data_IF_398772818201
#
_entry.id   IF_398772818201
#
_cell.length_a   1.000
_cell.length_b   1.000
_cell.length_c   1.000
_cell.angle_alpha   90.00
_cell.angle_beta   90.00
_cell.angle_gamma   90.00
#
_symmetry.space_group_name_H-M   'P 1'
#
loop_
_entity.id
_entity.type
_entity.pdbx_description
1 polymer ?
#
# COMPACT_ATOMS: atom_id res chain seq x y z
N UNK A 1 20.04 30.62 8.82
CA UNK A 1 18.95 29.14 8.50
C UNK A 1 19.72 27.77 9.08
N UNK A 2 20.19 27.22 10.08
CA UNK A 2 20.68 25.38 9.62
C UNK A 2 20.35 24.76 8.82
N UNK A 3 20.96 24.74 7.97
CA UNK A 3 20.81 23.82 6.98
C UNK A 3 20.37 22.31 7.47
N UNK A 4 19.96 20.94 6.55
CA UNK A 4 19.80 19.50 7.16
C UNK A 4 21.07 18.87 7.37
N UNK A 5 22.12 19.06 6.50
CA UNK A 5 23.48 18.73 6.93
C UNK A 5 24.04 19.25 8.19
N UNK A 6 24.31 20.85 8.68
CA UNK A 6 24.34 21.26 9.52
C UNK A 6 24.08 20.68 10.92
N UNK A 7 22.62 20.19 10.81
CA UNK A 7 21.91 19.34 11.90
C UNK A 7 22.23 17.83 12.36
N UNK A 8 22.51 17.33 10.36
CA UNK A 8 23.10 16.04 10.44
C UNK A 8 24.37 15.67 11.06
N UNK A 9 25.20 16.55 10.62
CA UNK A 9 26.75 16.83 11.21
C UNK A 9 26.98 16.83 12.84
N UNK A 10 26.24 17.68 13.03
CA UNK A 10 25.92 17.86 14.98
C UNK A 10 25.71 16.80 15.45
N UNK A 11 24.30 15.87 14.98
CA UNK A 11 23.76 14.78 15.22
C UNK A 11 25.19 13.36 15.20
N UNK A 12 25.19 13.21 14.33
CA UNK A 12 26.42 12.05 14.30
C UNK A 12 27.39 12.34 15.07
N UNK A 13 27.85 13.23 15.24
CA UNK A 13 29.16 13.84 16.11
C UNK A 13 28.86 13.00 17.52
N UNK A 14 27.55 13.68 17.76
CA UNK A 14 26.53 13.77 19.27
C UNK A 14 26.70 11.94 19.48
N UNK A 15 26.28 11.23 18.58
CA UNK A 15 25.76 9.81 18.52
C UNK A 15 27.31 8.77 18.95
N UNK A 16 28.14 9.38 18.16
CA UNK A 16 29.36 8.93 18.36
C UNK A 16 30.44 9.53 19.77
N UNK A 17 29.40 10.38 20.16
CA UNK A 17 29.88 10.73 21.89
C UNK A 17 31.10 11.43 21.95
N UNK A 18 31.70 12.04 20.91
CA UNK A 18 33.13 13.00 20.51
C UNK A 18 32.73 13.99 20.63
N UNK A 19 33.97 15.27 20.95
CA UNK A 19 33.88 16.69 21.46
C UNK A 19 34.01 17.07 19.92
N UNK A 20 33.65 18.55 19.50
CA UNK A 20 34.21 18.64 18.53
C UNK A 20 35.62 19.04 17.91
N UNK A 21 36.40 19.29 19.37
CA UNK A 21 37.58 19.22 18.83
C UNK A 21 38.24 18.24 18.43
N UNK A 22 37.54 16.66 18.67
CA UNK A 22 38.13 15.73 18.22
C UNK A 22 37.42 14.91 17.03
N UNK A 23 36.21 15.46 16.70
CA UNK A 23 36.13 15.42 15.29
C UNK A 23 36.96 16.28 13.88
N UNK A 24 36.70 17.17 14.81
CA UNK A 24 37.44 18.36 13.85
C UNK A 24 39.00 17.78 13.36
N UNK A 25 39.94 17.43 14.22
CA UNK A 25 40.82 16.60 13.81
C UNK A 25 40.66 15.89 13.51
N UNK A 26 39.71 14.47 13.39
CA UNK A 26 39.91 13.31 12.71
C UNK A 26 39.49 14.29 10.81
N UNK A 27 38.54 15.26 10.79
CA UNK A 27 37.94 15.35 9.62
C UNK A 27 38.97 16.73 8.98
N UNK A 28 40.27 17.07 9.48
CA UNK A 28 41.01 17.37 8.91
C UNK A 28 40.48 19.12 8.72
N UNK A 29 39.76 19.65 9.82
CA UNK A 29 39.61 21.08 9.90
C UNK A 29 39.72 21.27 10.79
N UNK A 30 39.83 22.91 11.36
CA UNK A 30 39.56 23.41 12.59
C UNK A 30 38.52 23.11 13.06
N UNK A 31 38.68 23.41 14.71
CA UNK A 31 37.27 23.34 15.47
C UNK A 31 36.55 24.72 15.65
N UNK A 32 37.08 25.98 15.27
CA UNK A 32 36.02 26.93 15.11
C UNK A 32 34.96 26.62 13.71
N UNK A 33 36.02 26.01 12.54
CA UNK A 33 35.05 25.40 11.38
C UNK A 33 34.38 24.41 11.35
N UNK A 34 34.55 23.92 11.98
CA UNK A 34 33.61 22.56 12.17
C UNK A 34 32.27 22.58 12.96
N UNK A 35 32.54 24.07 13.46
CA UNK A 35 31.68 24.63 14.16
C UNK A 35 30.46 25.33 13.69
N UNK A 36 30.97 26.33 12.87
CA UNK A 36 30.11 27.13 11.61
C UNK A 36 29.77 25.72 10.57
N UNK A 37 30.25 24.99 10.93
CA UNK A 37 29.58 23.82 9.79
C UNK A 37 28.51 23.11 10.45
N UNK A 38 28.07 23.05 11.80
CA UNK A 38 27.72 22.56 12.36
C UNK A 38 26.27 23.24 12.49
N UNK A 39 26.94 24.90 13.03
CA UNK A 39 25.49 26.09 12.70
C UNK A 39 24.95 26.66 11.78
N UNK A 40 25.51 26.02 10.62
CA UNK A 40 25.11 26.37 9.61
C UNK A 40 25.39 27.82 8.71
N UNK A 41 26.33 28.30 9.51
CA UNK A 41 27.19 29.65 9.29
C UNK A 41 27.98 29.73 8.31
N UNK A 42 28.27 28.03 8.28
CA UNK A 42 29.20 28.43 6.82
C UNK A 42 29.26 27.05 5.81
N UNK A 43 29.03 27.33 4.60
CA UNK A 43 28.72 25.88 3.91
C UNK A 43 29.98 25.23 3.61
N UNK A 44 30.02 23.75 3.76
CA UNK A 44 31.32 23.25 3.29
C UNK A 44 31.20 22.88 1.75
N UNK A 45 33.12 22.56 1.46
CA UNK A 45 33.48 22.07 0.12
C UNK A 45 33.22 20.76 0.52
N UNK A 46 32.75 20.12 -1.30
CA UNK A 46 32.64 18.82 -1.22
C UNK A 46 33.48 18.00 -0.93
N UNK A 47 34.68 18.48 -0.68
CA UNK A 47 35.61 17.51 -0.34
C UNK A 47 35.78 17.07 1.21
N UNK A 48 35.24 18.02 2.04
CA UNK A 48 34.93 17.94 3.48
C UNK A 48 33.37 17.02 3.38
N UNK A 49 32.55 16.82 2.81
CA UNK A 49 31.30 16.13 2.88
C UNK A 49 31.86 14.99 2.40
N UNK A 50 32.60 14.43 1.27
CA UNK A 50 32.77 13.10 1.24
C UNK A 50 33.70 12.59 2.14
N UNK A 51 34.75 13.25 2.97
CA UNK A 51 35.72 12.79 4.04
C UNK A 51 34.71 12.54 5.00
N UNK A 52 33.76 13.12 5.27
CA UNK A 52 33.01 13.23 6.73
C UNK A 52 32.01 11.97 6.39
N UNK A 53 31.48 11.79 5.32
CA UNK A 53 30.61 10.68 5.10
C UNK A 53 31.20 9.04 5.59
N UNK A 54 32.64 9.33 4.88
CA UNK A 54 33.36 8.04 5.16
C UNK A 54 34.02 7.98 6.65
N UNK A 55 33.78 9.10 6.86
CA UNK A 55 34.35 9.39 9.04
C UNK A 55 33.38 8.55 9.57
N UNK A 56 32.00 8.73 9.01
CA UNK A 56 31.06 8.32 10.14
C UNK A 56 29.99 7.24 9.74
N UNK A 57 30.76 6.79 8.38
CA UNK A 57 30.25 5.40 7.93
C UNK A 57 28.83 5.61 7.12
N UNK A 58 28.27 6.93 6.60
CA UNK A 58 27.33 7.08 6.02
C UNK A 58 27.39 7.29 4.73
N UNK A 59 26.51 7.85 4.10
CA UNK A 59 26.30 7.88 2.70
C UNK A 59 26.70 9.25 2.42
N UNK A 60 27.49 10.19 1.93
CA UNK A 60 26.81 11.64 1.14
C UNK A 60 25.36 12.17 0.85
N UNK A 61 24.65 11.51 0.59
CA UNK A 61 22.85 11.58 0.66
C UNK A 61 22.26 11.71 2.22
N UNK A 62 22.91 11.06 3.00
CA UNK A 62 22.63 10.87 4.64
C UNK A 62 22.92 12.14 5.51
N UNK A 63 24.12 12.72 5.10
CA UNK A 63 24.54 13.67 6.07
C UNK A 63 24.25 15.01 5.34
N UNK A 64 23.90 14.52 4.27
CA UNK A 64 22.91 16.28 3.50
C UNK A 64 21.99 15.89 3.72
N UNK A 65 20.99 15.70 4.06
CA UNK A 65 19.91 15.13 4.97
C UNK A 65 18.80 14.82 3.78
N UNK A 66 18.99 14.31 2.64
CA UNK A 66 18.33 14.09 1.44
C UNK A 66 18.10 12.39 1.66
N UNK A 67 18.41 11.45 2.51
CA UNK A 67 18.07 10.47 3.00
C UNK A 67 18.22 9.93 4.42
N UNK A 68 16.91 9.29 4.68
CA UNK A 68 16.67 8.68 6.33
C UNK A 68 17.40 7.32 6.17
N UNK A 69 18.13 6.66 5.35
CA UNK A 69 18.80 5.52 5.77
C UNK A 69 19.88 5.90 5.75
N UNK A 70 20.89 5.27 6.26
CA UNK A 70 22.47 5.79 6.69
C UNK A 70 23.60 5.20 5.62
N UNK A 71 23.05 3.95 4.79
CA UNK A 71 23.74 4.10 3.80
C UNK A 71 23.24 4.56 2.88
N UNK A 72 22.42 5.02 2.49
CA UNK A 72 21.96 6.06 1.48
C UNK A 72 21.27 4.79 0.15
N UNK A 73 20.82 3.83 0.82
CA UNK A 73 19.79 3.50 0.21
C UNK A 73 18.57 3.05 0.31
N UNK A 74 18.07 4.26 0.65
CA UNK A 74 16.57 5.42 1.19
C UNK A 74 17.27 6.70 0.38
N UNK A 75 17.59 6.48 -0.78
CA UNK A 75 17.16 7.55 -1.77
C UNK A 75 15.45 7.73 -2.30
N UNK A 76 14.98 9.07 -2.10
CA UNK A 76 13.99 9.29 -2.72
C UNK A 76 13.44 9.31 -3.89
N UNK A 77 12.87 8.27 -5.00
CA UNK A 77 13.03 7.99 -6.42
C UNK A 77 11.91 9.54 -6.88
N UNK A 78 13.00 10.28 -7.49
CA UNK A 78 12.89 11.61 -8.14
C UNK A 78 13.54 12.74 -8.25
N UNK A 79 14.74 12.74 -9.13
CA UNK A 79 15.31 13.51 -9.75
C UNK A 79 15.52 12.35 -11.33
N UNK A 80 14.40 12.39 -12.35
CA UNK A 80 13.72 13.87 -12.94
C UNK A 80 12.31 13.36 -12.95
N UNK A 81 11.41 13.68 -12.26
CA UNK A 81 11.09 14.75 -11.49
C UNK A 81 9.22 14.75 -11.28
N UNK A 82 8.79 14.97 -9.53
CA UNK A 82 7.48 15.14 -9.55
C UNK A 82 6.52 13.90 -9.04
N UNK A 83 5.06 13.84 -8.53
CA UNK A 83 5.55 14.36 -6.67
C UNK A 83 5.14 12.84 -6.26
N UNK A 84 5.65 12.78 -4.50
CA UNK A 84 5.10 11.95 -3.42
C UNK A 84 5.21 10.33 -3.22
N UNK A 85 5.63 9.86 -2.53
CA UNK A 85 5.06 8.68 -1.51
C UNK A 85 4.68 7.46 -1.99
N UNK A 86 5.96 6.02 -1.75
CA UNK A 86 5.75 4.60 -2.24
C UNK A 86 6.05 3.62 -1.43
N UNK A 87 6.03 3.69 -0.20
CA UNK A 87 6.29 2.47 0.83
C UNK A 87 5.79 1.76 1.76
N UNK A 88 4.70 2.65 1.86
CA UNK A 88 3.10 1.91 2.65
C UNK A 88 2.23 1.80 1.72
N UNK A 89 1.87 2.76 1.01
CA UNK A 89 0.68 2.61 0.12
C UNK A 89 1.05 1.74 -1.22
N UNK A 90 2.11 0.92 -1.42
CA UNK A 90 2.32 -0.14 -2.28
C UNK A 90 2.02 -1.47 -1.47
N UNK A 91 2.38 -1.63 -0.42
CA UNK A 91 1.54 -2.93 0.04
C UNK A 91 0.16 -3.63 0.50
N UNK A 92 -0.55 -2.36 0.58
CA UNK A 92 -2.17 -2.48 0.93
C UNK A 92 -2.82 -2.40 -0.48
N UNK A 93 -1.96 -1.51 -1.89
CA UNK A 93 -2.57 -2.38 -3.22
C UNK A 93 -1.98 -3.01 -3.50
N UNK A 94 -0.64 -3.58 -3.35
CA UNK A 94 -0.15 -5.22 -3.72
C UNK A 94 -1.44 -6.15 -3.39
N UNK A 95 -1.36 -6.14 -2.15
CA UNK A 95 -2.43 -7.09 -1.60
C UNK A 95 -3.53 -7.45 -1.68
N UNK A 96 -4.20 -6.36 -2.15
CA UNK A 96 -6.01 -6.03 -2.52
C UNK A 96 -5.57 -6.65 -4.41
N UNK A 97 -4.30 -6.10 -5.26
CA UNK A 97 -4.45 -6.42 -6.60
C UNK A 97 -4.52 -7.98 -6.56
N UNK A 98 -3.35 -8.73 -5.96
CA UNK A 98 -2.66 -10.43 -5.70
C UNK A 98 -3.77 -10.98 -5.46
N UNK A 99 -4.33 -10.39 -4.35
CA UNK A 99 -5.90 -11.12 -4.46
C UNK A 99 -6.68 -11.65 -5.19
N UNK A 100 -7.29 -10.58 -6.26
CA UNK A 100 -8.13 -10.14 -7.17
C UNK A 100 -7.40 -11.26 -8.33
N UNK A 101 -6.21 -10.90 -8.65
CA UNK A 101 -5.49 -11.88 -9.47
C UNK A 101 -5.74 -13.34 -9.19
N UNK A 102 -5.23 -13.96 -7.93
CA UNK A 102 -5.54 -15.09 -7.61
C UNK A 102 -7.07 -15.64 -7.87
N UNK A 103 -7.78 -14.68 -7.46
CA UNK A 103 -9.38 -15.32 -7.49
C UNK A 103 -9.93 -15.51 -9.11
N UNK A 104 -9.50 -14.51 -9.96
CA UNK A 104 -9.88 -14.46 -10.94
C UNK A 104 -8.95 -16.13 -11.74
N UNK A 105 -7.68 -16.06 -11.52
CA UNK A 105 -7.10 -17.02 -12.15
C UNK A 105 -7.57 -18.24 -11.87
N UNK A 106 -7.50 -18.87 -9.97
CA UNK A 106 -8.97 -19.81 -9.79
C UNK A 106 -10.30 -19.89 -10.19
N UNK A 107 -10.76 -18.78 -10.69
CA UNK A 107 -11.83 -19.26 -11.44
C UNK A 107 -12.04 -19.63 -12.97
N UNK A 108 -11.13 -19.32 -13.52
CA UNK A 108 -10.66 -19.39 -14.70
C UNK A 108 -10.25 -20.54 -14.90
N UNK A 109 -9.64 -21.36 -14.41
CA UNK A 109 -9.60 -22.35 -13.85
C UNK A 109 -10.59 -23.46 -13.95
N UNK A 110 -11.57 -23.33 -13.25
CA UNK A 110 -12.67 -23.84 -12.85
C UNK A 110 -13.75 -24.64 -14.14
N UNK A 111 -13.30 -25.00 -15.33
CA UNK A 111 -14.15 -25.34 -16.55
C UNK A 111 -15.09 -24.63 -17.27
N UNK A 112 -15.33 -23.35 -15.97
CA UNK A 112 -17.06 -22.89 -16.68
C UNK A 112 -16.36 -21.14 -17.23
N UNK A 113 -17.39 -20.84 -18.49
CA UNK A 113 -17.06 -19.69 -19.16
C UNK A 113 -17.54 -18.73 -18.27
N UNK A 114 -18.72 -18.84 -17.74
CA UNK A 114 -19.48 -17.62 -16.66
C UNK A 114 -19.18 -17.46 -15.21
N UNK A 115 -18.25 -18.71 -14.70
CA UNK A 115 -17.73 -18.36 -13.44
C UNK A 115 -16.88 -17.49 -13.14
N UNK A 116 -15.78 -16.87 -13.96
CA UNK A 116 -14.63 -15.75 -14.09
C UNK A 116 -15.54 -14.31 -14.38
N UNK A 117 -16.80 -14.74 -15.39
CA UNK A 117 -17.38 -13.60 -15.52
C UNK A 117 -18.13 -12.94 -14.94
N UNK A 118 -19.20 -13.68 -14.04
CA UNK A 118 -20.13 -13.25 -12.86
C UNK A 118 -18.88 -12.74 -11.88
N UNK A 119 -17.65 -13.28 -11.42
CA UNK A 119 -16.90 -12.75 -10.40
C UNK A 119 -16.37 -11.65 -10.78
N UNK A 120 -15.69 -11.68 -12.14
CA UNK A 120 -15.38 -10.18 -12.81
C UNK A 120 -16.53 -8.69 -12.31
N UNK A 121 -17.43 -9.48 -12.66
CA UNK A 121 -18.89 -8.40 -12.19
C UNK A 121 -19.66 -8.01 -11.17
N UNK A 122 -19.22 -9.04 -10.21
CA UNK A 122 -19.41 -8.93 -8.91
C UNK A 122 -18.27 -7.72 -8.35
N UNK A 123 -16.77 -7.82 -8.59
CA UNK A 123 -15.82 -7.05 -8.48
C UNK A 123 -16.04 -5.34 -8.85
N UNK A 124 -16.19 -5.46 -10.12
CA UNK A 124 -16.70 -4.08 -11.24
C UNK A 124 -17.33 -3.29 -10.52
N UNK A 125 -18.98 -3.82 -9.88
CA UNK A 125 -20.03 -3.18 -9.15
C UNK A 125 -18.88 -2.40 -7.52
N UNK A 126 -18.57 -3.09 -7.24
CA UNK A 126 -17.57 -2.37 -6.03
C UNK A 126 -16.69 -1.30 -6.58
N UNK A 127 -15.77 -1.37 -7.27
CA UNK A 127 -15.24 -0.71 -8.30
C UNK A 127 -15.52 0.95 -8.55
N UNK A 128 -16.75 0.19 -8.97
CA UNK A 128 -17.52 1.61 -9.66
C UNK A 128 -18.24 2.27 -8.64
N UNK A 129 -18.87 1.22 -7.23
CA UNK A 129 -19.45 2.52 -6.06
C UNK A 129 -18.16 3.21 -5.58
N UNK A 130 -16.97 2.48 -5.29
CA UNK A 130 -15.66 3.36 -4.44
C UNK A 130 -15.66 4.55 -5.45
N UNK A 131 -15.56 4.48 -6.44
CA UNK A 131 -14.87 5.49 -7.60
C UNK A 131 -15.87 6.69 -7.51
N UNK A 132 -17.15 6.28 -7.52
CA UNK A 132 -18.65 7.49 -7.28
C UNK A 132 -18.36 8.00 -6.08
N UNK A 133 -18.03 7.10 -5.43
CA UNK A 133 -17.90 8.09 -3.92
C UNK A 133 -16.76 8.63 -3.79
N UNK A 134 -15.33 8.60 -4.36
CA UNK A 134 -14.37 9.54 -4.72
C UNK A 134 -15.06 10.33 -5.55
N UNK A 135 -15.64 10.71 -6.28
CA UNK A 135 -15.85 11.32 -7.70
C UNK A 135 -16.59 12.53 -6.86
N UNK A 136 -17.59 11.96 -6.02
CA UNK A 136 -18.58 13.09 -5.22
C UNK A 136 -17.50 14.07 -4.15
N UNK A 137 -16.84 13.21 -3.67
CA UNK A 137 -15.86 13.87 -2.69
C UNK A 137 -14.66 15.19 -3.81
N UNK A 138 -14.86 14.79 -4.91
CA UNK A 138 -13.82 16.15 -5.20
C UNK A 138 -14.65 16.93 -6.13
N UNK A 139 -14.75 18.25 -5.67
CA UNK A 139 -15.72 19.56 -6.01
C UNK A 139 -15.39 19.89 -7.24
N UNK A 140 -14.66 19.94 -7.95
CA UNK A 140 -13.94 20.32 -9.25
C UNK A 140 -14.48 18.78 -10.79
N UNK A 141 -15.00 17.93 -10.04
CA UNK A 141 -15.32 16.92 -11.03
C UNK A 141 -16.89 17.57 -11.55
N UNK A 142 -16.71 17.99 -12.57
CA UNK A 142 -18.66 18.17 -13.06
C UNK A 142 -19.48 17.15 -13.86
N UNK A 143 -20.22 17.04 -12.81
CA UNK A 143 -21.33 16.21 -12.83
C UNK A 143 -21.89 15.15 -14.14
N UNK A 144 -21.38 15.85 -14.99
CA UNK A 144 -21.30 14.68 -16.68
C UNK A 144 -20.74 14.04 -16.83
N UNK A 145 -20.04 13.22 -15.71
CA UNK A 145 -19.42 11.52 -16.27
C UNK A 145 -20.60 10.51 -15.94
N UNK A 146 -21.19 10.65 -15.43
CA UNK A 146 -22.27 9.67 -14.90
C UNK A 146 -23.95 9.84 -15.64
N UNK A 147 -24.30 8.80 -16.03
CA UNK A 147 -25.96 8.64 -16.73
C UNK A 147 -26.80 8.57 -15.43
N UNK A 148 -26.31 8.02 -14.32
CA UNK A 148 -27.42 7.92 -13.14
C UNK A 148 -27.36 8.85 -12.05
N UNK A 149 -28.34 9.67 -11.57
CA UNK A 149 -28.54 11.10 -10.76
C UNK A 149 -28.00 10.15 -9.24
N UNK A 150 -26.92 11.36 -8.73
CA UNK A 150 -26.02 11.09 -7.25
C UNK A 150 -26.87 10.75 -6.25
N UNK A 151 -28.15 11.03 -6.39
CA UNK A 151 -28.81 10.56 -4.68
C UNK A 151 -29.04 9.15 -4.74
N UNK A 152 -29.11 8.31 -5.84
CA UNK A 152 -29.65 7.00 -5.85
C UNK A 152 -28.57 6.24 -6.25
N UNK A 153 -27.41 6.49 -6.86
CA UNK A 153 -26.30 5.56 -6.91
C UNK A 153 -25.97 4.58 -6.43
N UNK A 154 -25.75 4.79 -4.81
CA UNK A 154 -25.25 3.57 -3.43
C UNK A 154 -26.76 2.36 -3.84
N UNK A 155 -28.15 2.44 -3.54
CA UNK A 155 -28.94 1.78 -3.50
C UNK A 155 -29.15 1.05 -4.93
N UNK A 156 -28.66 1.75 -6.24
CA UNK A 156 -28.50 0.33 -7.47
C UNK A 156 -27.33 0.09 -7.84
N UNK A 157 -26.09 0.44 -7.00
CA UNK A 157 -24.90 -0.69 -6.67
C UNK A 157 -25.05 -1.57 -5.79
N UNK A 158 -25.89 -1.72 -5.05
CA UNK A 158 -26.04 -2.55 -3.48
C UNK A 158 -27.08 -3.30 -4.34
N UNK A 159 -28.17 -3.10 -5.49
CA UNK A 159 -28.94 -3.90 -5.70
C UNK A 159 -28.49 -4.85 -6.73
N UNK A 160 -27.61 -4.35 -7.53
CA UNK A 160 -26.92 -5.26 -8.33
C UNK A 160 -25.62 -6.16 -8.10
N UNK A 161 -24.71 -5.46 -6.88
CA UNK A 161 -23.98 -6.48 -6.02
C UNK A 161 -24.76 -7.50 -5.57
N UNK A 162 -26.23 -7.73 -4.89
CA UNK A 162 -27.22 -8.51 -4.42
C UNK A 162 -27.33 -9.82 -5.78
N UNK A 163 -27.61 -8.91 -7.07
CA UNK A 163 -27.55 -9.69 -8.55
C UNK A 163 -26.88 -10.51 -8.73
N UNK A 164 -25.15 -9.78 -8.49
CA UNK A 164 -24.20 -10.66 -8.77
C UNK A 164 -23.75 -11.87 -7.97
N UNK A 165 -24.04 -11.36 -6.75
CA UNK A 165 -23.87 -12.36 -5.83
C UNK A 165 -24.56 -13.66 -5.76
N UNK A 166 -25.93 -13.43 -7.02
CA UNK A 166 -27.00 -14.41 -7.03
C UNK A 166 -26.14 -15.60 -8.23
N UNK A 167 -26.11 -14.46 -8.68
CA UNK A 167 -25.15 -14.94 -10.26
C UNK A 167 -24.36 -16.19 -10.18
N UNK A 168 -22.97 -15.34 -9.39
CA UNK A 168 -21.89 -15.94 -9.29
C UNK A 168 -21.80 -17.37 -7.81
N UNK A 169 -22.84 -17.16 -7.08
CA UNK A 169 -23.42 -18.57 -6.39
C UNK A 169 -23.92 -19.53 -7.40
N UNK A 170 -24.78 -19.04 -8.33
CA UNK A 170 -25.09 -20.26 -9.37
C UNK A 170 -24.18 -20.69 -10.11
N UNK A 171 -23.40 -19.87 -10.37
CA UNK A 171 -22.34 -20.45 -11.44
C UNK A 171 -21.20 -21.14 -11.05
N UNK A 172 -20.77 -20.63 -9.38
CA UNK A 172 -19.89 -21.26 -8.62
C UNK A 172 -20.75 -23.10 -8.41
N UNK A 173 -21.79 -22.85 -8.64
CA UNK A 173 -22.49 -24.66 -7.89
C UNK A 173 -22.71 -25.02 -9.45
N UNK A 174 -22.00 -24.33 -10.41
CA UNK A 174 -22.27 -25.12 -11.84
C UNK A 174 -23.91 -25.12 -12.08
N UNK A 175 -25.05 -24.28 -11.84
CA UNK A 175 -26.26 -23.88 -11.85
C UNK A 175 -26.30 -23.03 -12.63
N UNK A 176 -27.90 -23.08 -13.45
CA UNK A 176 -28.26 -22.08 -14.76
C UNK A 176 -29.56 -21.41 -14.37
N UNK A 177 -29.11 -20.75 -13.38
CA UNK A 177 -30.14 -19.79 -12.28
C UNK A 177 -29.74 -18.19 -12.67
N UNK A 178 -30.80 -17.19 -12.50
CA UNK A 178 -30.66 -15.70 -12.96
C UNK A 178 -29.96 -15.43 -14.58
N UNK A 179 -30.54 -16.54 -15.27
CA UNK A 179 -30.36 -15.93 -16.72
C UNK A 179 -28.62 -16.17 -16.93
N UNK A 180 -28.39 -17.80 -16.27
CA UNK A 180 -27.30 -18.26 -16.82
C UNK A 180 -27.52 -19.65 -17.20
N UNK A 181 -26.85 -20.07 -18.07
CA UNK A 181 -26.90 -21.44 -18.32
C UNK A 181 -25.92 -22.46 -17.04
N UNK A 182 -26.48 -24.02 -17.29
CA UNK A 182 -25.33 -24.45 -16.32
C UNK A 182 -24.06 -25.25 -17.12
N UNK A 183 -23.44 -25.17 -16.08
CA UNK A 183 -21.77 -25.81 -16.85
C UNK A 183 -21.24 -26.47 -15.51
N UNK A 184 -20.46 -27.27 -16.19
CA UNK A 184 -19.77 -28.47 -15.07
C UNK A 184 -18.71 -27.41 -14.35
N UNK A 185 -18.59 -27.36 -13.19
CA UNK A 185 -17.54 -26.69 -12.51
C UNK A 185 -16.94 -27.86 -11.17
N UNK A 186 -15.53 -27.42 -11.78
CA UNK A 186 -14.63 -27.94 -11.13
C UNK A 186 -13.38 -27.19 -10.19
N UNK A 187 -13.25 -26.79 -9.77
CA UNK A 187 -12.46 -26.13 -9.07
C UNK A 187 -11.28 -26.74 -8.39
N UNK A 188 -10.05 -26.23 -8.10
CA UNK A 188 -8.92 -26.82 -7.61
C UNK A 188 -9.03 -26.46 -5.79
N UNK A 189 -8.35 -27.27 -5.55
CA UNK A 189 -7.65 -27.49 -3.95
C UNK A 189 -8.18 -26.02 -3.82
N UNK A 190 -8.42 -25.68 -2.42
CA UNK A 190 -8.42 -24.21 -1.94
C UNK A 190 -8.03 -24.21 -0.83
N UNK A 191 -7.48 -25.41 0.13
CA UNK A 191 -6.66 -25.25 1.05
C UNK A 191 -5.44 -24.19 0.92
N UNK A 192 -5.23 -23.67 1.81
CA UNK A 192 -3.63 -22.64 2.12
C UNK A 192 -2.50 -23.43 1.45
N UNK A 193 -2.23 -24.89 2.11
CA UNK A 193 -1.34 -25.38 1.11
C UNK A 193 -0.91 -25.30 -0.31
N UNK A 194 -2.42 -26.13 -0.68
CA UNK A 194 -2.79 -25.87 -2.46
C UNK A 194 -3.08 -24.39 -3.02
N UNK A 195 -3.46 -23.25 -2.64
CA UNK A 195 -2.75 -21.84 -2.83
C UNK A 195 -1.36 -21.33 -3.16
N UNK A 196 -0.71 -21.93 -1.88
CA UNK A 196 0.93 -21.59 -1.59
C UNK A 196 1.91 -22.23 -2.75
N UNK A 197 1.37 -23.63 -3.05
CA UNK A 197 2.04 -24.76 -4.14
C UNK A 197 1.81 -24.14 -5.75
N UNK A 198 0.50 -23.28 -5.66
CA UNK A 198 0.16 -22.69 -6.92
C UNK A 198 1.05 -21.14 -7.31
N UNK A 199 0.73 -20.22 -6.35
CA UNK A 199 0.89 -18.98 -6.31
C UNK A 199 1.70 -17.96 -4.99
N UNK A 200 2.45 -18.13 -4.62
CA UNK A 200 2.97 -18.37 -3.09
C UNK A 200 3.28 -16.83 -2.86
N UNK A 201 3.18 -15.95 -3.66
CA UNK A 201 2.90 -14.39 -3.51
C UNK A 201 1.51 -14.18 -3.71
N UNK A 202 0.69 -14.52 -4.78
CA UNK A 202 -0.40 -13.98 -4.29
C UNK A 202 -1.16 -14.80 -3.16
N UNK A 203 -1.12 -16.19 -3.01
CA UNK A 203 -1.07 -16.96 -1.39
C UNK A 203 -1.31 -15.69 -0.54
N UNK A 204 -0.01 -15.72 -0.26
CA UNK A 204 0.30 -14.98 1.14
C UNK A 204 -0.61 -13.72 1.48
N UNK A 205 -1.42 -12.64 -0.06
CA UNK A 205 -1.61 -11.24 0.08
C UNK A 205 -3.17 -12.26 0.69
N UNK A 206 -3.93 -13.11 -0.11
CA UNK A 206 -5.14 -13.44 -0.14
C UNK A 206 -5.39 -13.74 1.11
N UNK A 207 -4.49 -15.02 1.56
CA UNK A 207 -4.41 -14.97 2.92
C UNK A 207 -4.75 -14.25 4.09
N UNK A 208 -3.69 -12.62 4.32
CA UNK A 208 -3.75 -12.15 4.99
C UNK A 208 -4.93 -11.15 4.59
N UNK A 209 -5.71 -10.62 3.54
CA UNK A 209 -6.70 -9.93 3.11
C UNK A 209 -7.76 -10.82 3.67
N UNK A 210 -7.97 -12.05 3.93
CA UNK A 210 -8.82 -13.01 4.31
C UNK A 210 -9.07 -12.82 5.74
N UNK A 211 -8.09 -13.05 6.32
CA UNK A 211 -7.71 -13.01 7.89
C UNK A 211 -8.06 -11.46 8.64
N UNK A 212 -7.93 -10.39 7.87
CA UNK A 212 -8.20 -8.93 8.11
C UNK A 212 -9.60 -9.07 7.95
N UNK A 213 -10.35 -9.13 6.78
CA UNK A 213 -11.51 -8.72 6.35
C UNK A 213 -12.35 -9.67 7.66
N UNK A 214 -12.09 -10.96 7.89
CA UNK A 214 -12.63 -12.32 9.10
C UNK A 214 -12.58 -11.35 10.24
N UNK A 215 -11.43 -10.69 10.66
CA UNK A 215 -11.40 -9.92 11.98
C UNK A 215 -12.37 -8.84 12.28
N UNK A 216 -12.65 -8.13 11.45
CA UNK A 216 -13.44 -7.04 11.00
C UNK A 216 -14.45 -7.85 11.28
N UNK A 217 -15.48 -8.51 10.82
CA UNK A 217 -16.39 -9.09 10.26
C UNK A 217 -16.45 -9.61 11.70
N UNK A 218 -15.58 -10.58 12.58
CA UNK A 218 -16.06 -11.35 13.84
C UNK A 218 -16.47 -9.52 14.98
N UNK A 219 -15.34 -8.76 14.64
CA UNK A 219 -15.24 -7.96 16.04
C UNK A 219 -16.54 -6.72 16.05
N UNK A 220 -17.57 -6.37 14.24
CA UNK A 220 -18.59 -5.95 14.54
C UNK A 220 -19.89 -6.89 15.05
N UNK A 221 -19.73 -8.20 14.75
CA UNK A 221 -20.66 -9.59 15.18
C UNK A 221 -20.70 -9.14 16.69
N UNK A 222 -19.52 -9.22 17.37
CA UNK A 222 -18.83 -8.97 18.99
C UNK A 222 -19.81 -7.84 19.64
N UNK A 223 -19.58 -6.87 18.85
CA UNK A 223 -20.23 -5.30 19.20
C UNK A 223 -21.60 -5.09 19.28
N UNK A 224 -22.26 -6.37 18.66
CA UNK A 224 -24.07 -6.19 19.14
C UNK A 224 -23.99 -6.88 20.75
N UNK A 225 -24.65 -6.25 21.17
CA UNK A 225 -25.13 -6.77 22.47
C UNK A 225 -25.93 -8.19 22.54
N UNK A 226 -25.31 -9.47 23.18
CA UNK A 226 -25.71 -10.71 23.09
C UNK A 226 -27.42 -10.39 23.34
N UNK A 227 -27.75 -11.00 22.83
CA UNK A 227 -29.77 -10.97 22.87
C UNK A 227 -30.21 -11.26 24.10
N UNK A 228 -30.57 -9.87 25.13
CA UNK A 228 -31.16 -10.37 26.14
C UNK A 228 -32.19 -11.37 26.25
N UNK A 229 -32.73 -12.17 25.58
CA UNK A 229 -34.01 -12.50 25.54
C UNK A 229 -33.16 -14.28 26.10
N UNK A 230 -33.22 -14.25 27.21
CA UNK A 230 -32.98 -15.58 28.21
C UNK A 230 -34.80 -15.41 28.61
N UNK A 231 -35.48 -16.64 28.44
CA UNK A 231 -36.95 -16.40 28.90
C UNK A 231 -37.08 -16.44 30.06
#
# INVERSE_FOLDING_TARGET
MASDFSRTLALLRREKKISQRTAAGALEVSQALLSHYENGLREPGLSFVVRAADYYGVSCDYLLGRSMARDGSAVPAGRMAEPSQPAQENAEKKLVSEAVALLLDLAGRAGSRQLPQELAAYLSVGIYKAFRYLYMAAPESVDAMFRTKGEHFENLCDAQLKVCELRLRSAAAGGGLFGLEPEPVELPPLSPDALAAHAPEEAASLLTLLQTVSDAITALGDALPADGRRR
#
